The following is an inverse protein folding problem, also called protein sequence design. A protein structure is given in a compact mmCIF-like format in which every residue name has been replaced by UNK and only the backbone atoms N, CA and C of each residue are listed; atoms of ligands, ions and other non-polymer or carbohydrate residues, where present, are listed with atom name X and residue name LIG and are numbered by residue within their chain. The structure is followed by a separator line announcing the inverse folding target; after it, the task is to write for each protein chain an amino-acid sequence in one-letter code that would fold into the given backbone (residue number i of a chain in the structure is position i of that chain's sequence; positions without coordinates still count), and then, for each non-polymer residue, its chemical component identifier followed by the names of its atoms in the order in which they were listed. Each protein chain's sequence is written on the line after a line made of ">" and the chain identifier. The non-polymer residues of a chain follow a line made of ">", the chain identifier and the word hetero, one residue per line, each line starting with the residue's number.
data_IF_165901824245
#
_entry.id   IF_165901824245
#
_cell.length_a   1.000
_cell.length_b   1.000
_cell.length_c   1.000
_cell.angle_alpha   90.00
_cell.angle_beta   90.00
_cell.angle_gamma   90.00
#
_symmetry.space_group_name_H-M   'P 1'
#
loop_
_entity.id
_entity.type
_entity.pdbx_description
1 polymer ?
#
# COMPACT_ATOMS: atom_id res chain seq x y z
N UNK A 1 38.49 -16.05 36.43
CA UNK A 1 37.83 -16.24 35.03
C UNK A 1 36.90 -16.22 35.01
N UNK A 2 36.09 -15.33 34.41
CA UNK A 2 34.55 -15.21 33.75
C UNK A 2 34.57 -14.80 32.39
N UNK A 3 34.11 -15.75 31.46
CA UNK A 3 33.81 -16.20 30.73
C UNK A 3 32.39 -15.75 29.86
N UNK A 4 32.43 -14.49 29.61
CA UNK A 4 31.44 -14.28 28.72
C UNK A 4 29.62 -14.98 28.87
N UNK A 5 29.36 -13.91 29.61
CA UNK A 5 27.45 -14.10 29.08
C UNK A 5 26.90 -13.05 27.98
N UNK A 6 27.74 -11.98 27.48
CA UNK A 6 27.48 -11.23 26.86
C UNK A 6 27.06 -11.40 25.04
N UNK A 7 28.23 -12.73 24.87
CA UNK A 7 27.92 -13.21 23.87
C UNK A 7 26.56 -14.01 23.48
N UNK A 8 25.35 -14.51 24.19
CA UNK A 8 24.99 -15.06 23.88
C UNK A 8 23.74 -14.33 23.14
N UNK A 9 23.24 -12.95 23.94
CA UNK A 9 21.91 -11.99 23.62
C UNK A 9 22.16 -11.39 22.36
N UNK A 10 22.92 -11.50 21.70
CA UNK A 10 22.98 -10.67 20.28
C UNK A 10 22.10 -11.93 18.92
N UNK A 11 22.97 -13.06 19.38
CA UNK A 11 22.57 -13.69 18.24
C UNK A 11 21.16 -14.02 18.38
N UNK A 12 20.33 -13.76 19.07
CA UNK A 12 18.43 -14.06 19.21
C UNK A 12 17.86 -12.58 18.22
N UNK A 13 18.72 -11.38 17.84
CA UNK A 13 18.24 -10.73 17.51
C UNK A 13 18.45 -10.46 16.18
N UNK A 14 19.31 -11.01 15.32
CA UNK A 14 19.77 -11.10 14.21
C UNK A 14 19.41 -12.73 13.71
N UNK A 15 18.41 -13.33 13.56
CA UNK A 15 18.34 -14.29 12.37
C UNK A 15 17.60 -13.99 11.26
N UNK A 16 18.12 -13.71 10.09
CA UNK A 16 18.79 -13.12 9.08
C UNK A 16 17.42 -13.49 8.37
N UNK A 17 16.44 -12.58 8.23
CA UNK A 17 15.43 -12.97 7.09
C UNK A 17 16.17 -13.35 5.68
N UNK A 18 15.88 -14.98 5.74
CA UNK A 18 16.26 -15.74 4.54
C UNK A 18 15.20 -15.25 3.44
N UNK A 19 15.47 -15.30 2.16
CA UNK A 19 15.33 -14.47 0.81
C UNK A 19 14.28 -14.81 0.64
N UNK A 20 12.79 -14.30 0.50
CA UNK A 20 11.49 -14.52 -0.04
C UNK A 20 11.69 -15.74 -0.76
N UNK A 21 10.55 -16.75 -0.36
CA UNK A 21 10.31 -17.44 -1.42
C UNK A 21 9.24 -16.54 -2.42
N UNK A 22 9.34 -17.29 -3.44
CA UNK A 22 8.57 -17.06 -4.55
C UNK A 22 7.32 -17.11 -4.60
N UNK A 23 6.43 -17.72 -3.83
CA UNK A 23 4.98 -17.52 -3.42
C UNK A 23 5.01 -16.82 -2.69
N UNK A 24 5.77 -16.07 -1.73
CA UNK A 24 5.58 -15.14 -0.77
C UNK A 24 5.12 -14.07 -1.45
N UNK A 25 6.30 -13.76 -2.49
CA UNK A 25 6.19 -12.29 -3.57
C UNK A 25 4.96 -12.44 -4.17
N UNK A 26 4.30 -13.59 -4.69
CA UNK A 26 3.67 -13.41 -5.46
C UNK A 26 2.17 -13.22 -4.51
N UNK A 27 2.20 -13.47 -3.71
CA UNK A 27 0.80 -13.78 -2.91
C UNK A 27 1.16 -11.95 -2.40
N UNK A 28 2.41 -11.31 -1.65
CA UNK A 28 2.38 -9.62 -1.63
C UNK A 28 1.65 -9.22 -2.90
N UNK A 29 2.01 -9.56 -4.12
CA UNK A 29 1.87 -8.51 -5.40
C UNK A 29 0.56 -8.63 -5.85
N UNK A 30 0.33 -10.24 -5.30
CA UNK A 30 -1.32 -10.19 -5.70
C UNK A 30 -1.92 -9.38 -4.74
N UNK A 31 -1.72 -9.43 -3.39
CA UNK A 31 -2.63 -7.84 -1.94
C UNK A 31 -2.02 -6.96 -2.24
N UNK A 32 -1.25 -6.34 -2.79
CA UNK A 32 -0.70 -5.02 -3.20
C UNK A 32 -1.61 -4.75 -4.45
N UNK A 33 -2.09 -5.64 -5.58
CA UNK A 33 -2.59 -5.26 -6.86
C UNK A 33 -3.74 -5.29 -6.48
N UNK A 34 -4.65 -6.62 -5.27
CA UNK A 34 -5.94 -6.83 -5.03
C UNK A 34 -6.59 -4.98 -4.44
N UNK A 35 -5.50 -4.98 -3.50
CA UNK A 35 -6.39 -4.08 -2.59
C UNK A 35 -5.96 -2.44 -3.49
N UNK A 36 -5.04 -2.28 -4.15
CA UNK A 36 -5.29 -0.93 -5.46
C UNK A 36 -6.21 -1.42 -6.16
N UNK A 37 -6.63 -1.79 -6.55
CA UNK A 37 -8.16 -2.78 -7.51
C UNK A 37 -9.13 -1.65 -7.40
N UNK A 38 -9.45 -2.59 -5.51
CA UNK A 38 -10.25 -2.00 -4.56
C UNK A 38 -10.53 -0.29 -4.46
N UNK A 39 -9.25 -0.29 -4.12
CA UNK A 39 -9.04 1.41 -4.33
C UNK A 39 -9.84 1.99 -5.21
N UNK A 40 -8.68 1.91 -5.87
CA UNK A 40 -8.72 2.80 -7.52
C UNK A 40 -10.83 2.52 -7.98
N UNK A 41 -11.52 1.63 -7.84
CA UNK A 41 -12.71 1.42 -8.05
C UNK A 41 -13.47 1.98 -7.31
N UNK A 42 -13.12 2.33 -5.43
CA UNK A 42 -14.18 2.83 -5.02
C UNK A 42 -14.05 4.19 -5.16
N UNK A 43 -12.83 4.92 -5.30
CA UNK A 43 -12.34 6.24 -6.00
C UNK A 43 -13.21 6.84 -6.67
N UNK A 44 -12.78 5.75 -8.15
CA UNK A 44 -13.10 6.39 -9.48
C UNK A 44 -15.04 5.84 -9.01
N UNK A 45 -15.43 5.04 -8.77
CA UNK A 45 -17.06 5.12 -9.24
C UNK A 45 -17.54 6.45 -7.87
N UNK A 46 -16.68 6.69 -7.03
CA UNK A 46 -17.27 7.96 -6.46
C UNK A 46 -17.55 9.21 -7.53
N UNK A 47 -15.83 9.11 -8.11
CA UNK A 47 -15.08 9.77 -9.23
C UNK A 47 -17.07 10.41 -10.39
N UNK A 48 -16.93 9.58 -10.61
CA UNK A 48 -17.71 8.93 -12.20
C UNK A 48 -19.22 9.03 -11.88
N UNK A 49 -19.61 8.52 -10.95
CA UNK A 49 -21.10 8.98 -10.15
C UNK A 49 -21.45 10.00 -9.94
N UNK A 50 -20.61 11.03 -9.11
CA UNK A 50 -21.31 12.50 -8.85
C UNK A 50 -20.36 13.38 -10.21
N UNK A 51 -20.34 12.78 -11.42
CA UNK A 51 -20.19 13.78 -12.45
C UNK A 51 -18.70 14.75 -12.33
N UNK A 52 -17.80 14.27 -11.11
CA UNK A 52 -16.57 15.23 -10.69
C UNK A 52 -15.63 15.11 -12.22
N UNK A 53 -15.65 14.15 -12.85
CA UNK A 53 -15.20 14.13 -14.24
C UNK A 53 -15.04 15.50 -15.57
N UNK A 54 -16.09 16.36 -14.61
CA UNK A 54 -16.14 17.86 -15.62
C UNK A 54 -15.40 18.88 -14.68
N UNK A 55 -15.07 18.78 -13.14
CA UNK A 55 -14.42 19.64 -11.96
C UNK A 55 -13.21 19.18 -12.03
N UNK A 56 -12.26 20.36 -12.11
CA UNK A 56 -10.72 20.47 -11.94
C UNK A 56 -10.34 19.68 -10.82
N UNK A 57 -9.67 18.70 -10.69
CA UNK A 57 -9.16 17.66 -9.84
C UNK A 57 -8.80 18.84 -8.29
N UNK A 58 -7.95 20.01 -8.62
CA UNK A 58 -7.67 21.27 -8.00
C UNK A 58 -8.41 21.44 -6.91
N UNK A 59 -10.36 21.58 -7.44
CA UNK A 59 -11.44 22.43 -6.87
C UNK A 59 -11.87 20.81 -5.69
N UNK A 60 -12.04 19.61 -6.38
CA UNK A 60 -12.96 18.61 -6.12
C UNK A 60 -12.04 18.29 -4.32
N UNK A 61 -10.49 18.51 -4.22
CA UNK A 61 -10.16 18.87 -3.13
C UNK A 61 -10.25 19.46 -2.22
N UNK A 62 -10.85 20.73 -2.24
CA UNK A 62 -10.33 22.11 -2.03
C UNK A 62 -12.02 22.37 -0.81
N UNK A 63 -12.68 21.26 -1.32
CA UNK A 63 -14.40 22.11 -0.31
C UNK A 63 -14.88 22.87 -1.18
N UNK A 64 -14.46 23.31 -2.78
CA UNK A 64 -15.28 23.88 -3.20
C UNK A 64 -17.03 23.55 -3.81
N UNK A 65 -17.05 22.14 -3.30
CA UNK A 65 -18.70 21.45 -3.67
C UNK A 65 -18.43 21.14 -2.61
N UNK A 66 -19.86 20.81 -1.53
CA UNK A 66 -20.31 20.74 -0.96
C UNK A 66 -20.99 18.98 -1.07
N UNK A 67 -20.63 18.29 -0.19
CA UNK A 67 -21.17 16.77 -0.46
C UNK A 67 -22.53 16.74 -0.61
N UNK A 68 -23.32 17.64 0.02
CA UNK A 68 -25.26 17.31 0.24
C UNK A 68 -25.49 17.94 -0.92
N UNK A 69 -24.54 18.89 -1.90
CA UNK A 69 -25.23 19.25 -3.38
C UNK A 69 -25.11 18.23 -4.51
N UNK A 70 -24.05 17.06 -4.48
CA UNK A 70 -24.23 16.18 -5.29
C UNK A 70 -25.30 15.04 -5.55
N UNK A 71 -25.25 14.26 -6.13
CA UNK A 71 -26.64 13.52 -6.36
C UNK A 71 -26.45 11.98 -6.09
N UNK A 72 -27.49 11.68 -4.66
CA UNK A 72 -27.47 10.97 -4.13
C UNK A 72 -26.14 9.88 -3.19
N UNK A 73 -26.24 10.00 -1.82
CA UNK A 73 -24.99 9.22 -1.63
C UNK A 73 -24.65 7.31 -1.62
N UNK A 74 -23.64 7.39 -1.87
CA UNK A 74 -23.39 6.12 -2.29
C UNK A 74 -24.04 4.89 -1.25
N UNK A 75 -24.37 3.81 -1.48
CA UNK A 75 -24.99 3.11 -0.62
C UNK A 75 -24.39 2.19 0.26
N UNK A 76 -24.79 2.14 1.56
CA UNK A 76 -24.16 1.50 2.71
C UNK A 76 -22.94 0.39 2.17
N UNK A 77 -23.59 -0.25 1.18
CA UNK A 77 -22.58 -1.30 0.64
C UNK A 77 -21.01 -0.36 0.23
N UNK A 78 -21.39 0.08 -0.71
CA UNK A 78 -20.15 0.90 -1.16
C UNK A 78 -19.30 1.86 -0.65
N UNK A 79 -20.28 2.28 0.57
CA UNK A 79 -19.35 2.99 1.81
C UNK A 79 -18.65 1.83 2.75
N UNK A 80 -18.92 0.62 3.14
CA UNK A 80 -18.01 -0.22 3.94
C UNK A 80 -17.16 -0.48 2.90
N UNK A 81 -17.05 -1.06 1.59
CA UNK A 81 -16.25 -1.09 0.53
C UNK A 81 -14.95 -0.14 0.31
N UNK A 82 -15.72 0.77 0.42
CA UNK A 82 -14.56 2.43 0.60
C UNK A 82 -13.71 2.29 1.52
N UNK A 83 -14.71 2.35 3.00
CA UNK A 83 -13.53 2.03 3.97
C UNK A 83 -12.79 0.83 4.49
N UNK A 84 -13.01 0.11 3.31
CA UNK A 84 -12.32 -1.42 3.90
C UNK A 84 -10.89 -1.12 2.78
N UNK A 85 -11.01 -0.49 1.78
CA UNK A 85 -10.23 -0.25 0.53
C UNK A 85 -9.60 1.12 1.50
N UNK A 86 -9.43 2.28 2.11
CA UNK A 86 -9.11 3.20 2.37
C UNK A 86 -7.99 2.59 3.64
N UNK A 87 -8.42 1.34 4.50
CA UNK A 87 -7.84 1.17 5.50
C UNK A 87 -6.69 0.30 5.06
N UNK A 88 -7.51 -0.88 4.36
CA UNK A 88 -6.69 -2.22 3.80
C UNK A 88 -5.50 -2.02 2.58
N UNK A 89 -5.72 -0.73 1.92
CA UNK A 89 -4.97 -0.23 0.34
C UNK A 89 -3.57 0.20 1.28
N UNK A 90 -3.24 1.29 2.68
CA UNK A 90 -2.10 1.63 2.56
C UNK A 90 -1.28 0.65 3.59
N UNK A 91 -2.34 -0.18 4.32
CA UNK A 91 -1.91 -1.21 4.71
C UNK A 91 -0.72 -2.30 4.15
N UNK A 92 -1.32 -2.84 2.89
CA UNK A 92 -0.56 -3.53 2.79
C UNK A 92 0.39 -3.46 1.48
N UNK A 93 0.19 -1.96 1.11
CA UNK A 93 1.50 -1.49 0.20
C UNK A 93 2.53 -1.52 1.35
N UNK A 94 2.42 -0.74 2.91
CA UNK A 94 3.18 -0.83 3.65
C UNK A 94 3.67 -2.05 4.02
N UNK A 95 3.28 -2.99 4.79
CA UNK A 95 3.54 -4.62 4.66
C UNK A 95 4.56 -5.31 3.67
N UNK A 96 3.79 -4.92 1.96
CA UNK A 96 4.79 -5.11 1.29
C UNK A 96 6.24 -4.56 0.74
N UNK A 97 6.44 -3.23 1.17
CA UNK A 97 7.29 -2.06 1.24
C UNK A 97 8.22 -2.59 2.58
N UNK A 98 7.82 -2.90 3.75
CA UNK A 98 8.79 -3.38 4.69
C UNK A 98 9.15 -4.91 4.17
N UNK A 99 8.32 -5.90 3.81
CA UNK A 99 8.69 -7.23 3.86
C UNK A 99 9.97 -7.43 2.31
N UNK A 100 9.84 -6.67 0.93
CA UNK A 100 10.29 -6.57 0.20
C UNK A 100 11.47 -6.05 0.39
N UNK A 101 11.28 -4.77 0.56
CA UNK A 101 12.56 -3.49 1.28
C UNK A 101 13.46 -4.21 1.78
N UNK A 102 13.19 -4.79 3.23
CA UNK A 102 14.10 -5.53 4.32
C UNK A 102 14.79 -6.51 3.07
N UNK A 103 14.16 -7.54 2.44
CA UNK A 103 14.81 -8.23 1.83
C UNK A 103 15.73 -8.02 0.32
N UNK A 104 15.64 -7.15 -0.58
CA UNK A 104 16.18 -5.84 -0.80
C UNK A 104 17.66 -5.41 -0.15
N UNK A 105 17.45 -4.74 1.32
CA UNK A 105 18.22 -4.61 1.33
C UNK A 105 19.50 -5.37 2.26
N UNK A 106 18.58 -6.68 2.26
CA UNK A 106 19.53 -7.70 2.91
C UNK A 106 20.89 -8.51 1.90
N UNK A 107 19.61 -8.32 0.76
CA UNK A 107 20.30 -8.77 -0.32
C UNK A 107 21.16 -8.15 -0.76
N UNK A 108 21.55 -6.98 -0.65
CA UNK A 108 22.39 -6.09 -1.06
C UNK A 108 23.39 -6.09 0.15
N UNK A 109 23.49 -6.33 1.20
CA UNK A 109 24.60 -6.27 2.36
C UNK A 109 24.92 -8.00 2.13
N UNK A 110 24.14 -8.71 1.82
CA UNK A 110 24.85 -10.16 1.37
C UNK A 110 25.56 -10.25 -0.03
N UNK A 111 25.55 -9.34 -1.15
CA UNK A 111 26.24 -9.32 -2.58
C UNK A 111 25.51 -9.94 -2.94
N UNK A 112 24.50 -10.26 -2.92
CA UNK A 112 23.58 -10.99 -3.98
C UNK A 112 23.45 -10.95 -5.61
N UNK A 113 23.05 -12.00 -6.56
CA UNK A 113 23.23 -11.26 -7.59
C UNK A 113 22.07 -10.43 -8.49
N UNK A 114 21.84 -9.32 -9.24
CA UNK A 114 21.06 -8.98 -9.59
C UNK A 114 19.14 -9.13 -9.83
N UNK A 115 19.75 -10.77 -10.43
CA UNK A 115 19.05 -11.15 -10.72
C UNK A 115 17.83 -12.05 -9.84
N UNK A 116 18.70 -12.27 -8.43
CA UNK A 116 17.91 -12.60 -7.52
C UNK A 116 17.01 -11.43 -6.53
N UNK A 117 17.59 -10.18 -6.60
CA UNK A 117 17.55 -9.49 -6.07
C UNK A 117 15.75 -8.54 -6.69
N UNK A 118 16.15 -8.36 -8.23
CA UNK A 118 14.91 -8.12 -9.13
C UNK A 118 13.76 -8.02 -8.80
N UNK A 119 12.62 -9.72 -8.69
CA UNK A 119 11.54 -9.91 -8.06
C UNK A 119 11.53 -9.13 -6.78
N UNK A 120 11.67 -9.35 -5.45
CA UNK A 120 11.90 -8.91 -4.57
C UNK A 120 12.01 -6.82 -4.55
N UNK A 121 12.83 -6.28 -5.23
CA UNK A 121 12.69 -4.90 -5.88
C UNK A 121 11.63 -4.57 -6.71
N UNK A 122 10.94 -5.47 -7.39
CA UNK A 122 9.56 -5.17 -8.28
C UNK A 122 8.64 -5.00 -7.39
N UNK A 123 8.01 -5.98 -6.22
CA UNK A 123 7.23 -5.84 -5.33
C UNK A 123 7.25 -4.71 -4.38
N UNK A 124 8.50 -4.12 -3.71
CA UNK A 124 9.05 -3.02 -2.96
C UNK A 124 8.55 -1.78 -3.95
N UNK A 125 9.04 -1.64 -5.15
CA UNK A 125 8.60 -0.42 -5.98
C UNK A 125 6.90 -0.74 -6.23
N UNK A 126 6.53 -1.79 -6.56
CA UNK A 126 4.95 -1.43 -6.70
C UNK A 126 4.31 -1.20 -5.77
N UNK A 127 4.77 -1.74 -4.10
CA UNK A 127 3.90 -1.34 -2.99
C UNK A 127 4.24 0.24 -2.74
N UNK A 128 5.48 0.72 -3.28
CA UNK A 128 5.86 2.36 -3.05
C UNK A 128 4.89 3.45 -4.21
N UNK A 129 4.66 2.88 -5.60
CA UNK A 129 3.98 3.38 -6.36
C UNK A 129 2.07 3.33 -5.96
N UNK A 130 2.12 2.01 -5.47
CA UNK A 130 0.52 2.06 -4.72
C UNK A 130 0.41 3.37 -3.20
N UNK A 131 1.33 3.00 -2.89
CA UNK A 131 1.19 3.95 -1.62
C UNK A 131 1.38 5.23 -2.03
N UNK A 132 1.96 5.48 -2.88
CA UNK A 132 2.05 7.31 -3.33
C UNK A 132 0.69 7.62 -4.17
N UNK A 133 -0.11 6.50 -4.73
CA UNK A 133 -1.10 6.55 -5.40
C UNK A 133 -1.89 6.80 -4.37
N UNK A 134 -2.07 6.58 -3.30
CA UNK A 134 -3.53 6.16 -2.32
C UNK A 134 -3.00 7.56 -1.42
N UNK A 135 -1.78 8.16 -1.10
CA UNK A 135 -1.86 9.61 -0.80
C UNK A 135 -2.29 10.54 -1.77
N UNK A 136 -2.09 10.95 -3.04
CA UNK A 136 -2.23 11.29 -3.69
C UNK A 136 -3.83 11.37 -4.03
N UNK A 137 -4.73 10.25 -3.79
CA UNK A 137 -5.88 10.27 -4.41
C UNK A 137 -6.71 10.18 -2.65
N UNK A 138 -5.94 10.41 -1.67
CA UNK A 138 -6.64 9.99 -0.14
C UNK A 138 -7.79 10.85 -0.69
N UNK A 139 -7.38 12.69 -0.75
CA UNK A 139 -8.58 13.78 -0.48
C UNK A 139 -9.93 13.72 -0.99
N UNK A 140 -9.18 13.16 -2.15
CA UNK A 140 -10.52 12.73 -3.05
C UNK A 140 -11.57 11.11 -2.15
N UNK A 141 -10.68 10.37 -1.86
CA UNK A 141 -11.04 9.14 -0.89
C UNK A 141 -12.45 9.74 0.19
N UNK A 142 -11.38 10.36 1.02
CA UNK A 142 -12.00 10.89 2.40
C UNK A 142 -13.18 11.98 2.03
N UNK A 143 -13.60 12.59 1.07
CA UNK A 143 -14.46 13.74 0.78
C UNK A 143 -15.91 12.98 0.00
N UNK A 144 -15.50 11.83 -0.94
CA UNK A 144 -16.48 10.67 -1.05
C UNK A 144 -17.02 10.40 0.06
N UNK A 145 -16.61 10.16 1.16
CA UNK A 145 -16.86 9.36 2.34
C UNK A 145 -17.47 9.59 3.80
N UNK A 146 -17.05 11.16 3.31
CA UNK A 146 -17.55 11.71 4.60
C UNK A 146 -19.06 12.40 4.20
#
# INVERSE_FOLDING_TARGET
>A
MSVHHDAVSADLVEAPLGPLRPRQLLLLAGAVVGCAALFAATVGHGYLVNGLQHVPLDQVGGGAYDPEDLPDPPSALIQALGYLAIATAPLAGFVALLVAGADVLQSVHDHRSPREVAPATAVAVLAAVMLAGCVVLSPLATWWLD
#
